data_IF_320977345204
#
_entry.id   IF_320977345204
#
_cell.length_a   1.000
_cell.length_b   1.000
_cell.length_c   1.000
_cell.angle_alpha   90.00
_cell.angle_beta   90.00
_cell.angle_gamma   90.00
#
_symmetry.space_group_name_H-M   'P 1'
#
loop_
_entity.id
_entity.type
_entity.pdbx_description
1 polymer ?
#
# COMPACT_ATOMS: atom_id res chain seq x y z
N UNK A 1 -61.36 30.30 29.83
CA UNK A 1 -60.78 29.33 30.58
C UNK A 1 -59.53 29.11 29.93
N UNK A 2 -58.63 29.00 30.38
CA UNK A 2 -57.19 28.65 30.23
C UNK A 2 -56.87 27.51 29.98
N UNK A 3 -55.94 27.44 28.49
CA UNK A 3 -54.68 26.08 28.27
C UNK A 3 -53.61 26.93 27.97
N UNK A 4 -52.85 27.35 28.81
CA UNK A 4 -51.23 26.19 29.26
C UNK A 4 -51.04 25.25 28.00
N UNK A 5 -49.66 25.55 27.54
CA UNK A 5 -48.83 24.69 27.09
C UNK A 5 -48.30 23.55 27.56
N UNK A 6 -47.48 22.52 26.78
CA UNK A 6 -45.70 22.89 27.13
C UNK A 6 -45.27 22.24 25.79
N UNK A 7 -44.46 22.97 25.28
CA UNK A 7 -43.28 22.57 24.61
C UNK A 7 -42.78 21.42 24.95
N UNK A 8 -42.48 19.57 24.37
CA UNK A 8 -41.74 18.96 24.65
C UNK A 8 -40.40 19.17 24.14
N UNK A 9 -39.45 19.74 25.00
CA UNK A 9 -38.24 19.49 24.57
C UNK A 9 -37.81 17.99 24.62
N UNK A 10 -37.64 17.26 23.72
CA UNK A 10 -36.96 16.03 22.86
C UNK A 10 -35.05 16.60 23.55
N UNK A 11 -35.03 16.79 24.97
CA UNK A 11 -33.42 16.57 24.90
C UNK A 11 -33.02 15.51 24.69
N UNK A 12 -32.50 14.50 23.55
CA UNK A 12 -31.68 13.37 23.72
C UNK A 12 -30.55 13.62 24.03
N UNK A 13 -29.93 12.81 24.95
CA UNK A 13 -28.34 13.11 25.10
C UNK A 13 -27.69 12.73 24.14
N UNK A 14 -27.18 13.57 23.69
CA UNK A 14 -25.78 13.30 21.92
C UNK A 14 -24.55 12.27 22.93
N UNK A 15 -24.66 11.05 22.32
CA UNK A 15 -23.98 9.85 22.45
C UNK A 15 -22.04 11.30 22.30
N UNK A 16 -21.37 10.78 23.61
CA UNK A 16 -20.18 11.17 22.88
C UNK A 16 -19.15 10.66 22.00
N UNK A 17 -19.08 11.82 20.80
CA UNK A 17 -18.34 11.28 20.04
C UNK A 17 -16.60 10.37 20.05
N UNK A 18 -16.71 9.14 19.96
CA UNK A 18 -15.79 8.32 19.97
C UNK A 18 -14.40 9.36 19.51
N UNK A 19 -13.01 9.39 19.62
CA UNK A 19 -12.22 10.08 19.93
C UNK A 19 -11.42 9.29 18.44
N UNK A 20 -11.61 10.65 17.46
CA UNK A 20 -11.16 9.55 15.63
C UNK A 20 -9.48 8.93 16.15
N UNK A 21 -9.66 8.12 15.80
CA UNK A 21 -8.58 7.36 15.78
C UNK A 21 -7.05 7.86 14.92
N UNK A 22 -6.06 8.03 15.29
CA UNK A 22 -4.73 8.49 14.30
C UNK A 22 -4.55 7.90 13.21
N UNK A 23 -4.51 8.66 12.18
CA UNK A 23 -4.52 8.09 10.89
C UNK A 23 -3.48 6.90 10.58
N UNK A 24 -3.87 6.01 10.20
CA UNK A 24 -2.72 4.66 9.55
C UNK A 24 -2.21 5.11 8.79
N UNK A 25 -0.82 4.87 8.39
CA UNK A 25 0.33 4.98 8.32
C UNK A 25 0.51 4.64 6.81
N UNK A 26 0.67 5.31 5.75
CA UNK A 26 0.95 5.35 4.33
C UNK A 26 1.34 3.48 4.06
N UNK A 27 0.62 3.06 2.61
CA UNK A 27 0.92 1.88 2.71
C UNK A 27 2.70 1.59 1.83
N UNK A 28 3.76 0.66 2.27
CA UNK A 28 5.00 0.59 1.59
C UNK A 28 4.91 1.22 -0.07
N UNK A 29 3.90 0.84 -0.53
CA UNK A 29 4.25 0.73 -1.84
C UNK A 29 3.98 2.66 -1.83
N UNK A 30 2.75 3.04 -1.26
CA UNK A 30 2.90 4.77 -1.07
C UNK A 30 4.01 5.01 -1.08
N UNK A 31 5.12 5.13 0.02
CA UNK A 31 6.73 5.43 0.34
C UNK A 31 7.53 5.55 -1.00
N UNK A 32 7.55 3.90 -1.28
CA UNK A 32 8.41 3.87 -2.49
C UNK A 32 8.04 4.63 -3.61
N UNK A 33 6.67 5.05 -3.97
CA UNK A 33 6.14 5.94 -5.34
C UNK A 33 6.64 7.19 -5.26
N UNK A 34 6.62 8.10 -4.10
CA UNK A 34 6.95 9.24 -3.26
C UNK A 34 8.77 9.08 -3.87
N UNK A 35 9.46 7.74 -3.11
CA UNK A 35 10.80 7.94 -3.38
C UNK A 35 11.41 8.41 -4.69
N UNK A 36 10.38 7.38 -5.00
CA UNK A 36 11.09 7.44 -7.06
C UNK A 36 10.74 9.07 -7.71
N UNK A 37 9.77 9.57 -7.19
CA UNK A 37 9.26 10.76 -7.22
C UNK A 37 10.49 11.68 -6.80
N UNK A 38 10.61 11.91 -6.03
CA UNK A 38 12.00 12.88 -6.08
C UNK A 38 13.32 12.19 -5.91
N UNK A 39 13.81 10.71 -6.57
CA UNK A 39 14.88 10.56 -6.84
C UNK A 39 14.84 11.15 -8.46
N UNK A 40 13.99 10.69 -9.18
CA UNK A 40 13.45 10.95 -10.60
C UNK A 40 12.37 11.46 -11.24
N UNK A 41 13.58 12.98 -11.00
CA UNK A 41 12.19 13.71 -11.13
C UNK A 41 11.93 14.23 -13.21
N UNK A 42 11.07 13.11 -13.45
CA UNK A 42 10.21 12.46 -14.94
C UNK A 42 9.19 13.41 -15.03
N UNK A 43 8.67 14.41 -15.75
CA UNK A 43 6.92 15.29 -16.23
C UNK A 43 6.30 13.83 -16.58
N UNK A 44 6.84 12.81 -17.21
CA UNK A 44 5.92 11.15 -17.26
C UNK A 44 5.43 10.94 -16.00
N UNK A 45 5.51 11.03 -14.93
CA UNK A 45 5.66 10.65 -13.02
C UNK A 45 4.47 11.78 -12.82
N UNK A 46 4.09 12.55 -13.46
CA UNK A 46 2.97 13.46 -13.15
C UNK A 46 1.82 12.72 -13.44
N UNK A 47 1.72 11.65 -14.67
CA UNK A 47 0.88 11.26 -15.54
C UNK A 47 0.23 10.20 -14.59
N UNK A 48 -1.43 10.51 -13.84
CA UNK A 48 -1.59 9.68 -12.99
C UNK A 48 -1.79 8.31 -13.51
N UNK A 49 -1.90 7.88 -14.81
CA UNK A 49 -1.92 6.39 -15.13
C UNK A 49 -0.43 5.87 -14.52
N UNK A 50 0.25 6.36 -15.46
CA UNK A 50 1.91 5.78 -15.16
C UNK A 50 2.09 6.03 -13.48
N UNK A 51 1.59 6.82 -12.80
CA UNK A 51 1.73 6.15 -11.72
C UNK A 51 0.94 5.30 -11.06
N UNK A 52 -0.70 4.80 -11.56
CA UNK A 52 -0.95 4.16 -10.88
C UNK A 52 -0.37 2.63 -11.11
N UNK A 53 0.07 2.67 -12.25
CA UNK A 53 1.02 1.51 -13.28
C UNK A 53 2.22 0.79 -12.24
N UNK A 54 2.94 2.46 -11.98
CA UNK A 54 4.31 1.47 -10.81
C UNK A 54 3.84 1.40 -9.11
N UNK A 55 2.78 2.36 -8.82
CA UNK A 55 1.80 1.66 -7.95
C UNK A 55 1.81 0.28 -7.77
N UNK A 56 1.06 -0.21 -8.65
CA UNK A 56 0.27 -1.70 -8.40
C UNK A 56 1.48 -2.27 -9.12
N UNK A 57 2.50 -2.40 -9.36
CA UNK A 57 3.47 -2.83 -9.56
C UNK A 57 4.50 -3.19 -8.37
N UNK A 58 4.49 -2.10 -8.00
CA UNK A 58 5.42 -2.11 -6.08
C UNK A 58 4.71 -2.70 -5.25
N UNK A 59 3.29 -2.67 -5.22
CA UNK A 59 2.65 -3.30 -4.16
C UNK A 59 2.81 -4.75 -4.66
N UNK A 60 2.35 -5.53 -5.92
CA UNK A 60 2.81 -6.58 -6.68
C UNK A 60 4.07 -7.44 -5.97
N UNK A 61 5.07 -6.38 -6.28
CA UNK A 61 6.61 -7.10 -5.65
C UNK A 61 6.37 -7.24 -4.45
N UNK A 62 6.20 -6.28 -3.69
CA UNK A 62 6.91 -6.44 -2.32
C UNK A 62 5.76 -7.35 -1.46
N UNK A 63 4.21 -7.65 -2.28
CA UNK A 63 4.02 -9.13 -2.01
C UNK A 63 4.67 -10.64 -2.63
N UNK A 64 5.31 -10.34 -3.75
CA UNK A 64 5.83 -11.70 -3.71
C UNK A 64 7.23 -11.91 -3.28
N UNK A 65 7.69 -10.16 -3.32
CA UNK A 65 9.27 -10.64 -2.67
C UNK A 65 9.01 -11.03 -0.81
N UNK A 66 8.40 -10.72 -0.38
CA UNK A 66 7.33 -11.60 1.00
C UNK A 66 7.27 -12.64 1.06
N UNK A 67 6.94 -13.04 0.14
CA UNK A 67 6.34 -14.69 -0.41
C UNK A 67 7.91 -15.87 -0.57
N UNK A 68 8.34 -15.30 -1.38
CA UNK A 68 10.02 -15.70 -1.45
C UNK A 68 10.68 -15.95 -0.70
N UNK A 69 11.00 -14.63 0.42
CA UNK A 69 12.11 -14.55 1.31
C UNK A 69 11.53 -15.58 2.32
N UNK A 70 10.93 -15.45 2.33
CA UNK A 70 9.36 -16.78 3.88
C UNK A 70 9.84 -18.24 3.03
N UNK A 71 10.79 -18.68 1.88
CA UNK A 71 10.91 -19.90 1.25
C UNK A 71 12.21 -20.47 2.14
N UNK A 72 11.79 -21.33 2.77
CA UNK A 72 12.89 -22.02 3.66
C UNK A 72 14.09 -23.08 2.61
N UNK A 73 15.07 -22.11 2.17
CA UNK A 73 16.28 -22.54 1.43
C UNK A 73 17.69 -22.53 2.49
N UNK A 74 17.83 -24.20 1.87
CA UNK A 74 18.97 -24.86 2.15
C UNK A 74 20.20 -24.01 1.83
N UNK A 75 21.56 -23.65 2.68
CA UNK A 75 23.01 -23.49 1.71
C UNK A 75 23.03 -24.55 0.50
N UNK A 76 22.62 -25.46 0.49
CA UNK A 76 22.81 -26.59 -0.47
C UNK A 76 21.82 -26.57 -1.62
N UNK A 77 20.54 -25.77 -1.59
CA UNK A 77 19.69 -25.43 -2.72
C UNK A 77 20.34 -25.04 -3.57
N UNK A 78 20.50 -25.27 -4.91
CA UNK A 78 21.11 -24.99 -6.49
C UNK A 78 19.69 -23.75 -7.08
N UNK A 79 20.33 -22.97 -8.00
CA UNK A 79 19.05 -22.66 -8.82
C UNK A 79 18.96 -23.51 -9.52
N UNK A 80 17.81 -23.59 -10.10
CA UNK A 80 16.63 -24.62 -10.92
C UNK A 80 17.58 -24.12 -12.39
N UNK A 81 18.21 -23.61 -12.65
CA UNK A 81 19.10 -23.84 -13.90
C UNK A 81 20.90 -23.09 -13.54
N UNK A 82 21.53 -23.88 -13.96
CA UNK A 82 22.78 -23.54 -13.52
C UNK A 82 23.31 -23.08 -15.45
N UNK A 83 23.65 -22.43 -15.74
CA UNK A 83 23.82 -21.57 -17.02
C UNK A 83 25.25 -22.58 -17.43
N UNK A 84 25.00 -22.96 -18.70
CA UNK A 84 26.19 -23.66 -19.15
C UNK A 84 26.76 -22.77 -20.55
N UNK A 85 27.63 -21.86 -20.65
CA UNK A 85 28.17 -20.98 -21.52
C UNK A 85 28.19 -22.30 -23.30
N UNK A 86 27.56 -22.17 -24.54
CA UNK A 86 27.41 -22.66 -25.72
C UNK A 86 29.02 -22.76 -26.31
N UNK A 87 29.80 -23.59 -26.12
CA UNK A 87 30.54 -23.86 -26.81
C UNK A 87 30.49 -24.64 -28.20
N UNK A 88 30.72 -24.24 -29.25
CA UNK A 88 31.20 -24.74 -30.54
C UNK A 88 32.27 -25.37 -30.44
N UNK A 89 31.93 -26.69 -30.62
CA UNK A 89 33.08 -27.29 -30.77
C UNK A 89 33.81 -27.50 -32.67
N UNK A 90 34.71 -26.86 -32.51
CA UNK A 90 35.31 -26.81 -33.74
C UNK A 90 35.80 -28.31 -34.63
#
# INVERSE_FOLDING_TARGET
ATSLEPASADDKPSKPSKPKDPPEPPPPAALLLETIRQRYPDKQLDDQEVLQGIYSELRGDLARSRRLSSFPLKNSDEPGFIFSAFHTSD
#
